data_IF_151446962510
#
_entry.id   IF_151446962510
#
_cell.length_a   1.000
_cell.length_b   1.000
_cell.length_c   1.000
_cell.angle_alpha   90.00
_cell.angle_beta   90.00
_cell.angle_gamma   90.00
#
_symmetry.space_group_name_H-M   'P 1'
#
loop_
_entity.id
_entity.type
_entity.pdbx_description
1 polymer ?
#
# COMPACT_ATOMS: atom_id res chain seq x y z
N UNK A 1 -4.14 -15.23 -11.36
CA UNK A 1 -5.01 -13.66 -12.28
C UNK A 1 -4.12 -12.78 -10.78
N UNK A 2 -3.23 -12.04 -11.89
CA UNK A 2 -2.65 -11.13 -10.72
C UNK A 2 -3.32 -9.60 -9.79
N UNK A 3 -3.60 -9.67 -8.56
CA UNK A 3 -4.46 -8.80 -7.95
C UNK A 3 -3.97 -7.84 -7.29
N UNK A 4 -4.55 -6.19 -7.27
CA UNK A 4 -3.81 -5.29 -7.10
C UNK A 4 -4.60 -5.43 -5.25
N UNK A 5 -3.60 -5.43 -4.47
CA UNK A 5 -3.27 -5.39 -2.78
C UNK A 5 -2.13 -4.68 -2.64
N UNK A 6 -2.45 -3.57 -1.93
CA UNK A 6 -1.41 -2.50 -1.20
C UNK A 6 -2.54 -2.15 0.29
N UNK A 7 -2.17 -2.93 1.67
CA UNK A 7 -2.36 -2.64 2.93
C UNK A 7 -1.47 -1.73 3.53
N UNK A 8 -1.76 -0.63 4.11
CA UNK A 8 -1.12 0.52 4.95
C UNK A 8 -1.55 0.41 6.31
N UNK A 9 -0.39 0.02 7.31
CA UNK A 9 -1.56 -0.29 8.45
C UNK A 9 0.02 0.08 9.81
N UNK A 10 -0.62 0.71 10.65
CA UNK A 10 0.53 1.08 11.85
C UNK A 10 0.39 0.27 12.88
N UNK A 11 1.94 -0.26 13.04
CA UNK A 11 2.36 -1.20 13.84
C UNK A 11 2.90 -0.08 15.24
N UNK A 12 1.39 -0.37 16.64
CA UNK A 12 0.79 0.51 17.16
C UNK A 12 1.47 -0.05 18.85
N UNK A 13 1.66 0.90 19.77
CA UNK A 13 1.69 -0.18 21.13
C UNK A 13 0.13 -0.10 21.77
N UNK A 14 -0.38 0.57 21.61
CA UNK A 14 -2.33 0.91 21.78
C UNK A 14 -2.95 -0.39 21.22
N UNK A 15 -2.29 -1.22 20.58
CA UNK A 15 -3.16 -2.37 20.07
C UNK A 15 -2.22 -3.91 20.74
N UNK A 16 -1.39 -3.57 21.74
CA UNK A 16 -0.50 -4.29 21.87
C UNK A 16 0.70 -4.91 21.19
N UNK A 17 1.13 -4.21 20.16
CA UNK A 17 2.05 -4.64 18.95
C UNK A 17 3.58 -3.99 19.40
N UNK A 18 4.38 -4.78 19.09
CA UNK A 18 5.48 -4.30 18.72
C UNK A 18 6.54 -4.36 17.86
N UNK A 19 7.57 -3.30 17.84
CA UNK A 19 8.18 -3.78 16.30
C UNK A 19 9.43 -4.72 15.92
N UNK A 20 9.75 -4.57 17.29
CA UNK A 20 10.83 -5.79 17.46
C UNK A 20 10.06 -7.18 17.36
N UNK A 21 9.17 -7.55 17.66
CA UNK A 21 8.41 -8.62 17.70
C UNK A 21 7.75 -8.57 16.16
N UNK A 22 7.09 -7.78 15.50
CA UNK A 22 6.75 -7.45 14.45
C UNK A 22 7.78 -8.25 13.17
N UNK A 23 8.99 -7.40 13.40
CA UNK A 23 10.14 -7.41 12.59
C UNK A 23 10.67 -9.21 12.82
N UNK A 24 11.03 -9.09 13.88
CA UNK A 24 10.86 -11.22 14.09
C UNK A 24 9.70 -11.78 13.58
N UNK A 25 8.78 -11.67 13.74
CA UNK A 25 7.63 -12.46 12.74
C UNK A 25 7.90 -12.20 11.33
N UNK A 26 7.91 -11.20 10.58
CA UNK A 26 8.04 -11.36 9.36
C UNK A 26 9.27 -11.89 8.58
N UNK A 27 10.53 -11.89 9.33
CA UNK A 27 11.59 -11.92 9.34
C UNK A 27 11.78 -13.51 9.30
N UNK A 28 10.98 -14.04 9.72
CA UNK A 28 11.45 -15.61 10.99
C UNK A 28 12.26 -15.91 11.44
N UNK A 29 12.75 -14.99 11.92
CA UNK A 29 13.96 -14.77 13.00
C UNK A 29 13.90 -15.07 14.35
N UNK A 30 14.94 -14.68 15.22
CA UNK A 30 14.97 -14.78 16.74
C UNK A 30 15.24 -13.58 17.09
N UNK A 31 14.37 -12.73 17.72
CA UNK A 31 15.57 -10.85 18.22
C UNK A 31 14.75 -10.81 19.47
N UNK A 32 15.78 -10.21 19.87
CA UNK A 32 15.57 -9.97 21.45
C UNK A 32 15.18 -8.37 21.49
N UNK A 33 13.96 -8.24 21.89
CA UNK A 33 13.35 -6.93 22.82
C UNK A 33 14.69 -6.31 23.97
N UNK A 34 14.89 -5.61 24.13
CA UNK A 34 15.78 -4.99 24.73
C UNK A 34 14.38 -4.32 25.93
N UNK A 35 13.99 -3.83 25.52
CA UNK A 35 12.39 -3.03 26.56
C UNK A 35 11.93 -4.04 26.95
N UNK A 36 11.08 -4.76 26.68
CA UNK A 36 10.61 -6.01 27.41
C UNK A 36 11.33 -7.31 27.81
N UNK A 37 12.51 -6.90 27.45
CA UNK A 37 13.81 -8.21 28.38
C UNK A 37 13.65 -9.61 28.16
N UNK A 38 12.57 -9.70 26.83
CA UNK A 38 12.39 -11.16 26.09
C UNK A 38 13.21 -11.25 24.59
N UNK A 39 13.08 -12.64 24.34
CA UNK A 39 13.29 -12.95 22.84
C UNK A 39 11.74 -13.01 22.73
N UNK A 40 11.71 -12.84 20.94
CA UNK A 40 10.67 -13.21 20.12
C UNK A 40 11.48 -14.18 19.12
N UNK A 41 10.71 -15.39 18.98
CA UNK A 41 11.14 -16.61 17.54
C UNK A 41 10.40 -16.60 17.22
N UNK A 42 10.51 -17.44 16.15
CA UNK A 42 9.87 -17.23 14.79
C UNK A 42 10.41 -18.18 13.62
N UNK A 43 11.58 -18.56 13.98
CA UNK A 43 12.71 -19.53 13.03
C UNK A 43 11.80 -20.95 12.75
N UNK A 44 10.91 -21.44 13.84
CA UNK A 44 10.12 -22.80 13.33
C UNK A 44 9.29 -22.30 12.87
N UNK A 45 8.87 -21.10 11.65
CA UNK A 45 7.60 -20.82 10.64
C UNK A 45 7.94 -20.81 9.58
N UNK A 46 7.51 -21.64 8.42
CA UNK A 46 7.76 -21.68 7.30
C UNK A 46 7.59 -20.21 6.34
N UNK A 47 7.51 -20.64 4.91
CA UNK A 47 7.32 -19.87 4.44
C UNK A 47 7.90 -18.72 3.69
N UNK A 48 9.35 -18.28 4.44
CA UNK A 48 10.37 -17.03 4.31
C UNK A 48 11.06 -17.78 2.77
N UNK A 49 10.69 -16.70 1.88
CA UNK A 49 12.11 -16.57 0.68
C UNK A 49 13.10 -15.87 0.94
N UNK A 50 12.38 -15.19 1.64
CA UNK A 50 13.88 -13.43 1.81
C UNK A 50 13.24 -12.74 2.56
N UNK A 51 14.68 -12.32 3.23
CA UNK A 51 14.43 -10.98 4.16
C UNK A 51 15.84 -10.41 3.80
N UNK A 52 15.72 -9.00 3.73
CA UNK A 52 16.82 -7.82 3.46
C UNK A 52 16.45 -7.11 4.48
N UNK A 53 17.06 -5.81 5.15
CA UNK A 53 17.27 -4.40 5.45
C UNK A 53 17.74 -3.21 4.03
N UNK A 54 16.51 -2.40 4.04
CA UNK A 54 16.83 -1.47 2.67
C UNK A 54 17.30 -0.51 3.34
N UNK A 55 18.20 0.71 3.37
CA UNK A 55 17.76 2.26 3.83
C UNK A 55 18.08 3.25 2.92
N UNK A 56 17.72 3.91 2.85
CA UNK A 56 17.84 5.07 1.84
C UNK A 56 19.26 5.34 1.15
N UNK A 57 19.06 5.70 -0.13
CA UNK A 57 20.34 5.77 -1.00
C UNK A 57 21.32 6.75 -0.34
N UNK A 58 20.56 7.87 -0.32
CA UNK A 58 21.45 8.77 0.54
C UNK A 58 22.57 8.29 1.85
N UNK A 59 22.13 7.41 2.61
CA UNK A 59 22.75 7.16 3.76
C UNK A 59 23.91 5.73 4.09
N UNK A 60 23.09 4.84 2.52
CA UNK A 60 23.42 3.46 2.33
C UNK A 60 25.04 3.29 2.69
N UNK A 61 25.89 4.03 2.62
CA UNK A 61 27.34 4.00 2.88
C UNK A 61 27.68 4.07 4.39
N UNK A 62 26.39 5.16 5.66
CA UNK A 62 27.24 5.54 6.59
C UNK A 62 26.16 4.90 7.66
N UNK A 63 25.11 4.08 7.12
CA UNK A 63 24.24 3.73 8.55
C UNK A 63 23.74 2.31 8.20
N UNK A 64 24.91 2.03 8.40
CA UNK A 64 25.56 0.14 8.43
C UNK A 64 24.78 -0.36 10.05
N UNK A 65 24.46 0.53 10.79
CA UNK A 65 23.52 0.29 12.67
C UNK A 65 22.62 -0.33 11.88
N UNK A 66 22.05 0.41 10.73
CA UNK A 66 20.66 -0.05 10.42
C UNK A 66 20.25 -1.26 9.84
N UNK A 67 21.23 -1.40 8.84
CA UNK A 67 21.09 -3.55 8.48
C UNK A 67 21.38 -3.91 9.55
N UNK A 68 21.23 -4.28 10.62
CA UNK A 68 21.39 -5.15 11.79
C UNK A 68 19.89 -4.86 12.47
N UNK A 69 19.04 -6.15 12.21
CA UNK A 69 17.48 -5.75 12.52
C UNK A 69 17.15 -5.89 14.43
N UNK A 70 17.94 -6.33 14.89
CA UNK A 70 18.54 -6.34 16.03
C UNK A 70 18.26 -4.54 16.65
N UNK A 71 19.24 -4.68 16.13
CA UNK A 71 19.88 -2.70 16.48
C UNK A 71 18.36 -1.68 16.01
N UNK A 72 18.54 -2.10 15.10
CA UNK A 72 17.58 -0.66 14.00
C UNK A 72 16.21 -1.20 15.16
N UNK A 73 15.50 -2.23 15.37
CA UNK A 73 13.85 -2.34 15.49
C UNK A 73 14.44 -2.24 17.50
N UNK A 74 14.50 -2.31 18.06
CA UNK A 74 15.44 -1.80 19.63
C UNK A 74 15.74 -0.04 19.38
N UNK A 75 16.36 0.22 18.58
CA UNK A 75 16.18 1.98 18.67
C UNK A 75 15.09 2.55 17.95
N UNK A 76 13.88 1.78 17.23
CA UNK A 76 13.30 2.19 16.96
C UNK A 76 12.16 2.29 17.93
N UNK A 77 11.60 1.10 18.93
CA UNK A 77 11.24 1.19 19.85
C UNK A 77 11.75 2.01 20.89
N UNK A 78 12.85 2.63 21.30
CA UNK A 78 13.49 3.66 22.22
C UNK A 78 13.18 5.08 21.72
N UNK A 79 12.93 5.22 20.48
CA UNK A 79 12.76 6.41 19.96
C UNK A 79 11.75 6.99 20.09
N UNK A 80 10.41 5.99 20.73
CA UNK A 80 9.17 6.39 20.82
C UNK A 80 8.49 6.24 22.30
N UNK A 81 8.34 7.54 23.17
CA UNK A 81 8.13 7.46 24.32
C UNK A 81 7.01 7.27 24.68
N UNK A 82 5.67 7.99 24.07
CA UNK A 82 4.78 7.58 24.45
C UNK A 82 3.85 5.56 24.18
N UNK A 83 3.30 5.70 25.29
CA UNK A 83 2.63 4.20 25.76
C UNK A 83 1.19 3.66 24.06
N UNK A 84 1.15 5.01 23.60
CA UNK A 84 0.49 4.47 22.55
C UNK A 84 1.21 4.58 21.41
N UNK A 85 2.21 4.78 21.06
CA UNK A 85 2.89 5.13 20.08
C UNK A 85 2.90 4.37 19.14
N UNK A 86 2.68 5.19 17.42
CA UNK A 86 3.52 4.11 16.31
C UNK A 86 4.55 3.82 16.10
N UNK A 87 5.07 2.66 16.23
CA UNK A 87 6.82 2.33 16.43
C UNK A 87 6.92 1.71 14.90
N UNK A 88 6.02 1.08 14.18
CA UNK A 88 6.78 1.38 12.84
C UNK A 88 5.65 0.99 11.79
N UNK A 89 5.47 1.09 10.35
CA UNK A 89 4.39 1.28 9.76
C UNK A 89 5.01 -0.32 8.49
N UNK A 90 3.17 -1.02 8.25
CA UNK A 90 3.32 -2.05 7.96
C UNK A 90 2.86 -1.93 6.37
N UNK A 91 3.59 -1.97 4.88
CA UNK A 91 3.40 -2.17 4.03
C UNK A 91 3.06 -3.30 3.17
N UNK A 92 1.63 -4.46 2.85
CA UNK A 92 1.39 -5.88 3.02
C UNK A 92 1.82 -5.61 1.48
N UNK A 93 1.96 -6.14 0.25
CA UNK A 93 1.87 -6.01 -0.94
C UNK A 93 1.42 -7.78 -1.73
N UNK A 94 0.32 -8.18 -2.45
CA UNK A 94 0.49 -9.37 -3.07
C UNK A 94 1.59 -9.29 -4.11
N UNK A 95 2.27 -10.14 -4.32
CA UNK A 95 3.31 -10.27 -5.69
C UNK A 95 2.08 -11.18 -6.66
N UNK A 96 2.59 -10.65 -7.75
CA UNK A 96 2.06 -11.57 -9.14
C UNK A 96 2.57 -13.09 -9.04
N UNK A 97 1.50 -13.58 -9.07
CA UNK A 97 2.23 -15.21 -9.31
C UNK A 97 2.82 -16.11 -10.34
N UNK A 98 2.06 -15.02 -11.09
CA UNK A 98 2.67 -15.25 -12.51
C UNK A 98 4.10 -15.05 -12.69
N UNK A 99 4.33 -14.02 -12.13
CA UNK A 99 6.52 -13.83 -12.21
C UNK A 99 7.09 -14.65 -11.47
N UNK A 100 8.65 -15.23 -12.25
CA UNK A 100 9.07 -15.57 -11.31
C UNK A 100 9.29 -15.33 -9.73
N UNK A 101 10.16 -16.72 -8.61
CA UNK A 101 10.75 -16.21 -7.74
C UNK A 101 11.82 -14.50 -7.61
N UNK A 102 12.25 -14.74 -8.92
CA UNK A 102 13.41 -13.49 -8.70
C UNK A 102 13.17 -11.99 -9.24
N UNK A 103 11.69 -12.59 -10.25
CA UNK A 103 11.59 -10.98 -10.62
C UNK A 103 10.36 -10.77 -9.61
N UNK A 104 9.38 -11.68 -8.45
CA UNK A 104 9.27 -11.18 -7.54
C UNK A 104 9.91 -10.54 -6.78
N UNK A 105 11.15 -10.89 -6.34
CA UNK A 105 11.70 -10.55 -5.19
C UNK A 105 12.43 -8.50 -5.96
N UNK A 106 13.21 -8.75 -7.48
CA UNK A 106 13.36 -7.11 -7.88
C UNK A 106 12.18 -6.55 -7.76
N UNK A 107 11.05 -6.89 -7.93
CA UNK A 107 9.90 -5.98 -8.13
C UNK A 107 9.66 -5.74 -6.38
N UNK A 108 9.45 -6.51 -5.64
CA UNK A 108 9.43 -6.38 -3.73
C UNK A 108 10.42 -5.07 -4.01
N UNK A 109 11.74 -5.51 -4.32
CA UNK A 109 13.20 -4.68 -3.63
C UNK A 109 12.78 -3.12 -4.00
N UNK A 110 12.41 -3.53 -5.10
CA UNK A 110 12.61 -1.63 -5.98
C UNK A 110 11.13 -0.94 -5.25
N UNK A 111 10.37 -1.85 -5.29
CA UNK A 111 9.20 -0.57 -4.41
C UNK A 111 9.38 -0.39 -2.82
N UNK A 112 10.38 -1.17 -2.23
CA UNK A 112 10.32 -0.97 -0.48
C UNK A 112 11.84 -0.22 -0.69
N UNK A 113 12.69 0.10 -1.76
CA UNK A 113 13.43 1.06 -1.87
C UNK A 113 12.98 2.41 -2.33
N UNK A 114 12.10 2.33 -3.03
CA UNK A 114 11.81 3.67 -3.38
C UNK A 114 10.61 4.09 -2.42
N UNK A 115 9.95 3.74 -1.41
CA UNK A 115 9.54 3.54 0.12
C UNK A 115 10.84 4.40 1.17
N UNK A 116 12.23 4.10 0.67
CA UNK A 116 13.07 4.20 1.71
C UNK A 116 13.13 5.36 1.18
N UNK A 117 13.78 5.61 -0.24
CA UNK A 117 14.27 6.82 -0.65
C UNK A 117 13.40 8.02 -0.46
N UNK A 118 11.89 8.03 -0.19
CA UNK A 118 10.95 8.95 -0.41
C UNK A 118 10.67 9.03 1.32
N UNK A 119 10.76 8.62 1.89
CA UNK A 119 10.72 8.62 3.68
C UNK A 119 11.32 8.83 4.87
N UNK A 120 12.64 8.57 3.74
CA UNK A 120 13.74 8.49 4.66
C UNK A 120 14.14 7.56 5.22
N UNK A 121 13.19 6.04 5.38
CA UNK A 121 13.11 5.08 6.23
C UNK A 121 13.80 3.83 6.24
N UNK A 122 14.11 3.08 7.14
CA UNK A 122 14.61 2.08 6.70
C UNK A 122 13.15 0.77 6.33
N UNK A 123 13.44 0.30 5.66
CA UNK A 123 12.50 -0.99 5.31
C UNK A 123 13.17 -2.46 5.74
N UNK A 124 12.26 -2.81 6.24
CA UNK A 124 12.69 -4.68 6.52
C UNK A 124 11.65 -5.33 5.71
N UNK A 125 11.94 -5.77 4.47
CA UNK A 125 11.56 -6.54 3.54
C UNK A 125 11.46 -7.74 3.90
N UNK A 126 10.68 -8.52 3.58
CA UNK A 126 10.28 -9.90 3.81
C UNK A 126 9.37 -10.83 2.53
N UNK A 127 9.83 -11.81 1.99
CA UNK A 127 9.16 -12.13 0.97
C UNK A 127 8.46 -13.74 1.90
N UNK A 128 7.08 -13.97 1.00
CA UNK A 128 6.64 -15.27 1.59
C UNK A 128 6.00 -15.56 0.95
N UNK A 129 6.00 -17.15 0.66
CA UNK A 129 5.46 -18.41 0.07
C UNK A 129 3.90 -18.58 0.35
N UNK A 130 2.80 -18.99 -0.13
CA UNK A 130 2.21 -19.08 0.10
C UNK A 130 2.02 -20.37 1.37
N UNK A 131 1.17 -20.45 1.94
CA UNK A 131 1.01 -21.21 2.93
C UNK A 131 0.66 -23.07 2.05
N UNK A 132 0.66 -23.93 3.00
CA UNK A 132 0.26 -25.45 2.64
C UNK A 132 -1.40 -25.41 2.53
N UNK A 133 -1.87 -24.44 3.45
CA UNK A 133 -3.29 -24.26 3.80
C UNK A 133 -3.81 -23.29 3.11
N UNK A 134 -3.19 -22.84 2.62
CA UNK A 134 -4.23 -20.86 1.39
C UNK A 134 -4.04 -21.49 0.44
N UNK A 135 -4.07 -20.25 -0.24
CA UNK A 135 -4.18 -20.34 -1.86
C UNK A 135 -2.47 -20.15 -2.25
N UNK A 136 -2.38 -21.27 -3.30
CA UNK A 136 -0.81 -21.46 -3.61
C UNK A 136 -0.55 -19.89 -4.61
N UNK A 137 -1.42 -19.54 -4.90
CA UNK A 137 -1.36 -18.04 -5.51
C UNK A 137 -0.80 -16.84 -4.79
N UNK A 138 -0.81 -16.97 -3.36
CA UNK A 138 -0.61 -15.64 -2.06
C UNK A 138 0.94 -15.70 -1.88
N UNK A 139 1.20 -15.89 -2.95
CA UNK A 139 2.39 -14.72 -2.74
C UNK A 139 2.85 -13.03 -1.99
N UNK A 140 3.10 -12.65 -1.35
CA UNK A 140 3.36 -11.39 -0.64
C UNK A 140 4.49 -10.86 0.06
N UNK A 141 4.90 -9.75 -0.29
CA UNK A 141 5.44 -8.91 0.60
C UNK A 141 5.23 -8.19 1.77
N UNK A 142 5.68 -8.31 3.19
CA UNK A 142 5.73 -7.38 3.94
C UNK A 142 6.80 -6.59 3.75
N UNK A 143 6.75 -5.14 4.15
CA UNK A 143 7.71 -3.99 4.29
C UNK A 143 7.38 -3.54 5.31
N UNK A 144 8.26 -3.42 6.40
CA UNK A 144 8.16 -3.12 8.08
C UNK A 144 9.25 -1.78 7.48
N UNK A 145 8.64 -0.64 7.92
CA UNK A 145 8.90 1.14 8.20
C UNK A 145 9.47 1.58 9.29
N UNK A 146 10.87 1.98 9.55
CA UNK A 146 10.94 2.96 10.80
C UNK A 146 10.05 4.32 10.59
N UNK A 147 9.27 4.24 11.62
CA UNK A 147 8.40 5.71 11.54
C UNK A 147 9.27 7.13 11.65
N UNK A 148 10.66 7.06 11.65
CA UNK A 148 11.54 7.85 11.46
C UNK A 148 12.43 7.64 10.38
N UNK A 149 13.21 8.91 10.40
CA UNK A 149 14.09 9.05 9.20
C UNK A 149 15.25 7.90 9.80
N UNK A 150 16.24 7.40 8.81
CA UNK A 150 17.42 6.88 9.30
C UNK A 150 18.61 8.23 8.72
N UNK A 151 19.79 8.20 9.98
CA UNK A 151 20.47 9.05 10.25
C UNK A 151 21.77 8.03 10.52
N UNK A 152 22.95 8.79 10.37
CA UNK A 152 23.83 7.89 10.09
C UNK A 152 24.71 7.67 11.45
N UNK A 153 23.83 8.10 12.56
CA UNK A 153 24.20 7.66 13.88
C UNK A 153 23.11 7.09 14.43
N UNK A 154 21.65 7.28 13.86
CA UNK A 154 20.81 6.88 14.53
C UNK A 154 19.38 7.34 13.90
N UNK A 155 18.43 7.25 14.49
CA UNK A 155 16.86 8.04 14.24
C UNK A 155 16.91 9.18 14.38
N UNK A 156 16.34 9.92 13.28
CA UNK A 156 16.42 11.12 13.48
C UNK A 156 14.35 11.96 13.55
N UNK A 157 13.88 12.60 12.67
CA UNK A 157 13.21 13.02 12.47
C UNK A 157 11.87 12.34 12.18
N UNK A 158 10.61 12.12 12.73
CA UNK A 158 9.58 11.27 12.34
C UNK A 158 9.33 11.82 10.88
N UNK A 159 9.19 10.38 10.03
CA UNK A 159 9.04 10.93 8.25
C UNK A 159 7.78 11.32 7.67
N UNK A 160 8.03 11.89 6.62
CA UNK A 160 6.65 12.71 6.21
C UNK A 160 5.03 12.31 6.21
N UNK A 161 5.26 10.79 6.38
CA UNK A 161 3.52 10.04 6.68
C UNK A 161 3.24 9.84 7.71
N UNK A 162 4.45 9.87 8.74
CA UNK A 162 4.25 10.01 10.65
C UNK A 162 3.37 11.50 10.88
N UNK A 163 3.47 12.24 10.35
CA UNK A 163 2.88 13.79 10.59
C UNK A 163 1.80 13.60 10.93
N UNK A 164 1.28 14.46 11.76
CA UNK A 164 -0.24 14.46 12.16
C UNK A 164 -1.11 15.36 10.72
N UNK A 165 -2.23 15.72 10.64
CA UNK A 165 -2.73 16.01 9.65
C UNK A 165 -2.68 17.75 9.63
N UNK A 166 -2.56 18.37 10.78
CA UNK A 166 -2.15 19.53 10.95
C UNK A 166 -0.44 19.96 10.22
N UNK A 167 -0.05 19.02 10.78
CA UNK A 167 1.67 19.13 10.38
C UNK A 167 1.56 19.25 8.44
N UNK A 168 0.96 18.54 8.45
CA UNK A 168 1.17 17.70 6.81
C UNK A 168 0.03 19.17 6.15
N UNK A 169 -0.69 19.66 7.00
CA UNK A 169 -1.54 20.24 6.03
C UNK A 169 -0.35 22.04 6.12
N UNK A 170 0.17 22.33 6.87
CA UNK A 170 1.12 23.62 7.41
C UNK A 170 2.49 23.28 6.27
N UNK A 171 2.84 21.81 5.86
CA UNK A 171 3.70 21.41 4.88
C UNK A 171 3.30 21.60 3.21
N UNK A 172 2.47 21.58 2.91
CA UNK A 172 1.15 21.30 2.12
C UNK A 172 1.29 20.40 1.45
N UNK A 173 1.16 19.01 2.47
CA UNK A 173 1.63 17.82 1.75
C UNK A 173 -0.11 17.03 1.79
N UNK A 174 -0.98 17.57 1.87
CA UNK A 174 -2.29 16.99 1.78
C UNK A 174 -2.57 15.46 2.89
N UNK A 175 -3.71 14.96 2.69
CA UNK A 175 -3.77 14.03 3.60
C UNK A 175 -3.02 12.56 3.60
N UNK A 176 -2.82 11.90 4.66
CA UNK A 176 -2.29 10.78 4.38
C UNK A 176 -2.80 9.58 3.83
N UNK A 177 -3.73 10.10 3.51
CA UNK A 177 -4.50 8.94 2.61
C UNK A 177 -4.21 9.15 1.10
N UNK A 178 -3.87 10.31 0.72
CA UNK A 178 -3.28 10.99 -0.55
C UNK A 178 -2.07 10.51 -0.93
N UNK A 179 -1.48 10.41 0.03
CA UNK A 179 0.02 9.42 -0.34
C UNK A 179 0.30 8.04 0.13
N UNK A 180 -0.75 7.16 0.66
CA UNK A 180 -1.21 5.83 0.62
C UNK A 180 -1.93 5.62 -0.86
N UNK A 181 -2.43 6.66 -1.73
CA UNK A 181 -3.34 6.42 -3.10
C UNK A 181 -1.71 6.63 -4.04
N UNK A 182 -0.74 7.52 -3.67
CA UNK A 182 0.14 7.53 -4.63
C UNK A 182 0.89 6.18 -4.83
N UNK A 183 1.33 5.72 -3.67
CA UNK A 183 1.90 3.93 -3.17
C UNK A 183 0.88 3.11 -4.17
N UNK A 184 -0.53 3.56 -3.86
CA UNK A 184 -0.96 2.52 -4.64
C UNK A 184 -0.78 2.38 -5.94
N UNK A 185 -0.78 3.56 -6.83
CA UNK A 185 -0.56 3.60 -7.84
C UNK A 185 1.06 3.35 -8.88
N UNK A 186 1.85 3.83 -7.84
CA UNK A 186 3.16 3.33 -7.69
C UNK A 186 3.60 1.92 -7.69
N UNK A 187 2.98 1.41 -6.87
CA UNK A 187 2.92 0.03 -6.70
C UNK A 187 2.50 -0.88 -8.27
N UNK A 188 1.03 -0.59 -8.35
CA UNK A 188 0.25 -1.09 -9.88
C UNK A 188 1.10 -1.19 -11.26
N UNK A 189 1.90 0.35 -11.32
CA UNK A 189 2.73 0.77 -12.08
C UNK A 189 4.06 0.31 -11.82
N UNK A 190 4.51 -0.53 -11.50
CA UNK A 190 5.49 -1.15 -10.90
C UNK A 190 5.56 -2.80 -11.75
N UNK A 191 4.29 -2.84 -10.96
CA UNK A 191 4.10 -4.27 -10.82
C UNK A 191 3.64 -4.48 -12.06
N UNK A 192 2.72 -3.69 -13.28
CA UNK A 192 2.89 -3.77 -14.88
C UNK A 192 3.76 -3.82 -15.63
N UNK A 193 5.26 -2.88 -15.29
CA UNK A 193 6.25 -3.15 -16.15
C UNK A 193 6.84 -4.55 -16.30
N UNK A 194 6.71 -5.17 -14.81
CA UNK A 194 7.63 -6.53 -14.43
C UNK A 194 6.58 -7.75 -15.38
N UNK A 195 5.09 -7.22 -15.21
CA UNK A 195 4.54 -8.45 -16.06
C UNK A 195 4.57 -7.79 -17.67
N UNK A 196 4.38 -6.93 -18.10
CA UNK A 196 4.65 -6.48 -19.25
C UNK A 196 5.91 -7.34 -19.79
N UNK A 197 7.31 -6.78 -18.86
CA UNK A 197 8.77 -7.44 -19.36
C UNK A 197 7.96 -9.02 -19.89
N UNK A 198 7.59 -9.53 -18.36
CA UNK A 198 7.50 -11.09 -18.85
C UNK A 198 6.54 -11.63 -19.85
N UNK A 199 6.00 -10.87 -20.82
CA UNK A 199 5.17 -11.08 -21.59
C UNK A 199 3.65 -11.54 -21.65
N UNK A 200 3.43 -11.07 -20.14
CA UNK A 200 2.06 -11.24 -19.70
C UNK A 200 1.14 -10.16 -19.82
N UNK A 201 -0.53 -10.72 -19.99
CA UNK A 201 -1.37 -9.19 -20.61
C UNK A 201 -1.67 -8.94 -18.99
N UNK A 202 -2.10 -10.14 -18.24
CA UNK A 202 -2.25 -9.41 -17.03
C UNK A 202 -1.96 -7.64 -16.34
N UNK A 203 -2.70 -6.80 -15.98
CA UNK A 203 -2.66 -6.00 -15.29
C UNK A 203 -3.41 -5.41 -13.71
N UNK A 204 -2.74 -4.96 -13.50
CA UNK A 204 -2.66 -4.27 -11.76
C UNK A 204 -3.57 -3.28 -12.07
N UNK A 205 -4.47 -3.02 -11.40
CA UNK A 205 -5.72 -1.29 -11.62
C UNK A 205 -5.94 -0.69 -10.43
N UNK A 206 -4.81 0.23 -9.97
CA UNK A 206 -4.95 0.77 -8.54
C UNK A 206 -5.73 1.39 -7.77
N UNK A 207 -7.30 1.93 -9.27
CA UNK A 207 -8.52 2.95 -8.85
C UNK A 207 -9.50 1.89 -7.97
N UNK A 208 -9.63 2.72 -7.19
CA UNK A 208 -11.15 2.25 -6.52
C UNK A 208 -12.37 1.08 -7.55
N UNK A 209 -12.89 0.44 -7.37
CA UNK A 209 -14.03 0.02 -7.70
C UNK A 209 -15.51 0.99 -8.13
N UNK A 210 -15.18 2.15 -7.67
CA UNK A 210 -16.19 3.21 -8.50
C UNK A 210 -15.45 3.89 -9.28
N UNK A 211 -13.98 4.25 -9.49
CA UNK A 211 -13.07 4.91 -10.43
C UNK A 211 -13.34 3.60 -11.66
N UNK A 212 -13.44 2.66 -11.10
CA UNK A 212 -13.12 1.58 -12.20
C UNK A 212 -14.81 1.10 -13.01
N UNK A 213 -15.74 2.01 -12.69
CA UNK A 213 -16.97 1.66 -12.88
C UNK A 213 -17.70 0.21 -12.25
N UNK A 214 -16.50 -0.79 -11.55
CA UNK A 214 -17.20 -2.44 -11.54
C UNK A 214 -18.62 -2.13 -10.17
N UNK A 215 -19.32 -2.75 -10.84
CA UNK A 215 -20.42 -2.66 -9.56
C UNK A 215 -20.54 -3.25 -8.50
N UNK A 216 -19.61 -3.49 -7.67
CA UNK A 216 -19.09 -4.04 -6.38
C UNK A 216 -18.69 -3.31 -5.37
N UNK A 217 -18.78 -3.42 -4.15
CA UNK A 217 -18.14 -2.77 -3.15
C UNK A 217 -17.19 -3.48 -2.27
N UNK A 218 -16.04 -3.33 -2.19
CA UNK A 218 -14.95 -3.90 -1.38
C UNK A 218 -15.70 -5.42 -0.48
N UNK A 219 -15.46 -6.29 0.13
CA UNK A 219 -16.09 -7.00 0.77
C UNK A 219 -15.50 -6.86 1.94
N UNK A 220 -16.22 -6.95 3.22
CA UNK A 220 -15.94 -7.13 4.09
C UNK A 220 -15.05 -7.85 4.88
N UNK A 221 -13.96 -7.62 5.88
CA UNK A 221 -13.12 -8.49 6.18
C UNK A 221 -13.88 -9.22 7.98
N UNK A 222 -13.83 -10.62 7.57
CA UNK A 222 -14.28 -11.03 8.71
C UNK A 222 -13.56 -11.68 9.32
N UNK A 223 -13.30 -11.39 11.03
CA UNK A 223 -12.44 -11.57 11.82
C UNK A 223 -11.94 -13.09 11.95
N UNK A 224 -10.76 -13.23 12.32
CA UNK A 224 -10.51 -14.58 12.52
C UNK A 224 -11.04 -15.67 13.80
N UNK A 225 -11.72 -14.95 14.71
CA UNK A 225 -12.63 -15.40 15.04
C UNK A 225 -13.85 -16.04 14.98
N UNK A 226 -14.29 -14.99 13.93
CA UNK A 226 -15.77 -15.53 12.83
C UNK A 226 -15.36 -16.51 12.04
N UNK A 227 -14.18 -16.70 11.48
CA UNK A 227 -13.92 -17.54 10.46
C UNK A 227 -13.79 -19.04 11.54
N UNK A 228 -13.34 -18.22 12.08
CA UNK A 228 -12.89 -20.01 13.54
C UNK A 228 -14.61 -20.68 13.50
N UNK A 229 -15.28 -20.07 14.38
CA UNK A 229 -16.81 -20.11 14.59
C UNK A 229 -17.29 -20.73 13.15
N UNK A 230 -17.17 -20.34 12.14
CA UNK A 230 -17.86 -20.88 10.71
C UNK A 230 -17.41 -21.97 10.66
N UNK A 231 -15.63 -21.91 10.51
CA UNK A 231 -15.26 -23.66 10.18
C UNK A 231 -15.33 -24.69 11.26
N UNK A 232 -16.06 -24.85 12.41
CA UNK A 232 -16.31 -25.29 13.18
C UNK A 232 -17.67 -25.90 13.11
N UNK A 233 -18.45 -25.50 11.52
CA UNK A 233 -19.95 -25.67 11.60
C UNK A 233 -20.10 -25.27 12.73
N UNK A 234 -20.51 -23.91 13.69
CA UNK A 234 -21.37 -22.90 14.58
C UNK A 234 -21.84 -21.91 13.60
N UNK A 235 -23.27 -21.42 13.90
CA UNK A 235 -23.71 -20.11 13.47
C UNK A 235 -22.88 -18.44 13.69
N UNK A 236 -22.28 -18.16 13.20
CA UNK A 236 -21.74 -16.87 13.81
C UNK A 236 -22.28 -16.10 13.35
N UNK A 237 -23.57 -15.55 14.08
CA UNK A 237 -24.27 -14.21 13.96
C UNK A 237 -23.62 -12.54 13.52
N UNK A 238 -22.21 -12.68 13.97
CA UNK A 238 -21.48 -11.60 14.30
C UNK A 238 -21.26 -11.49 12.23
N UNK A 239 -21.04 -12.64 12.00
CA UNK A 239 -20.40 -13.09 10.42
C UNK A 239 -21.98 -12.50 9.25
N UNK A 240 -22.95 -13.24 9.67
CA UNK A 240 -23.84 -13.00 9.27
C UNK A 240 -24.49 -11.48 9.05
N UNK A 241 -24.44 -10.69 10.35
CA UNK A 241 -24.99 -9.02 10.10
C UNK A 241 -23.68 -8.65 9.23
N UNK A 242 -22.53 -8.91 9.15
CA UNK A 242 -21.29 -8.29 8.68
C UNK A 242 -22.06 -8.34 6.97
N UNK A 243 -22.28 -9.72 6.36
CA UNK A 243 -23.11 -10.39 5.27
C UNK A 243 -24.13 -9.35 4.80
N UNK A 244 -25.24 -9.33 5.81
CA UNK A 244 -26.34 -8.56 5.71
C UNK A 244 -25.75 -6.93 5.28
N UNK A 245 -25.52 -6.34 5.86
CA UNK A 245 -25.11 -5.08 5.82
C UNK A 245 -24.12 -4.73 4.71
N UNK A 246 -23.16 -5.82 4.44
CA UNK A 246 -22.71 -5.58 2.99
C UNK A 246 -23.50 -6.24 1.87
N UNK A 247 -24.19 -6.87 1.79
CA UNK A 247 -25.34 -6.86 1.10
C UNK A 247 -26.92 -5.49 0.69
N UNK A 248 -26.94 -5.00 1.74
CA UNK A 248 -27.14 -3.86 1.83
C UNK A 248 -26.48 -2.71 1.32
N UNK A 249 -25.69 -2.28 2.09
CA UNK A 249 -24.13 -1.27 0.88
C UNK A 249 -24.16 -1.59 -0.56
N UNK A 250 -24.05 -2.76 -0.43
CA UNK A 250 -24.22 -3.08 -2.45
C UNK A 250 -25.57 -3.02 -3.12
N UNK A 251 -26.67 -2.63 -2.34
CA UNK A 251 -27.70 -2.42 -3.26
C UNK A 251 -27.90 -0.78 -3.55
N UNK A 252 -27.13 -0.33 -2.48
CA UNK A 252 -27.28 1.21 -1.96
C UNK A 252 -26.08 1.69 -3.09
N UNK A 253 -24.97 1.23 -2.78
CA UNK A 253 -23.79 1.03 -4.53
C UNK A 253 -24.10 1.30 -5.59
N UNK A 254 -25.52 0.29 -6.31
CA UNK A 254 -25.78 -0.16 -7.51
C UNK A 254 -26.40 1.09 -8.08
N UNK A 255 -27.49 1.16 -6.82
CA UNK A 255 -29.04 2.43 -6.60
C UNK A 255 -27.69 4.18 -7.13
N UNK A 256 -26.77 4.37 -6.05
CA UNK A 256 -26.27 5.42 -7.16
C UNK A 256 -25.01 5.42 -7.98
N UNK A 257 -24.73 4.45 -8.31
CA UNK A 257 -24.25 4.50 -9.77
C UNK A 257 -25.25 4.38 -11.20
N UNK A 258 -26.12 3.71 -10.24
CA UNK A 258 -27.18 4.19 -11.82
C UNK A 258 -27.77 5.36 -12.11
N UNK A 259 -27.76 6.54 -10.61
CA UNK A 259 -28.07 7.92 -10.52
C UNK A 259 -26.39 8.24 -11.28
N UNK A 260 -25.34 8.15 -10.68
CA UNK A 260 -24.74 8.87 -11.34
C UNK A 260 -24.00 8.60 -12.96
N UNK A 261 -24.10 7.63 -13.46
CA UNK A 261 -24.34 7.55 -14.88
C UNK A 261 -25.23 7.94 -15.89
N UNK A 262 -26.56 8.06 -14.96
CA UNK A 262 -27.75 9.04 -15.68
C UNK A 262 -27.26 10.60 -15.71
N UNK A 263 -26.68 10.34 -14.75
CA UNK A 263 -26.34 12.65 -14.22
C UNK A 263 -25.04 12.59 -15.83
N UNK A 264 -24.53 11.51 -15.25
CA UNK A 264 -23.10 12.16 -16.53
C UNK A 264 -23.31 11.85 -18.26
N UNK A 265 -24.49 10.79 -18.23
CA UNK A 265 -25.17 10.56 -19.76
C UNK A 265 -25.79 12.42 -20.03
N UNK A 266 -26.46 12.90 -18.96
CA UNK A 266 -27.45 13.98 -19.11
C UNK A 266 -26.52 15.31 -19.24
N UNK A 267 -25.27 15.06 -18.75
CA UNK A 267 -24.12 16.30 -19.04
C UNK A 267 -23.55 16.76 -19.73
N UNK A 268 -23.00 15.03 -20.39
CA UNK A 268 -22.78 14.64 -22.01
C UNK A 268 -23.52 15.10 -23.31
N UNK A 269 -25.00 15.03 -23.22
CA UNK A 269 -25.88 15.12 -23.79
C UNK A 269 -26.31 16.76 -23.82
N UNK A 270 -25.74 17.41 -22.96
CA UNK A 270 -25.99 18.78 -22.91
C UNK A 270 -24.40 19.49 -23.22
N UNK A 271 -23.55 18.80 -23.13
CA UNK A 271 -22.06 19.39 -23.85
C UNK A 271 -22.27 19.08 -24.94
N UNK A 272 -22.93 18.35 -26.06
CA UNK A 272 -22.88 17.32 -27.24
C UNK A 272 -24.06 19.23 -27.57
N UNK A 273 -24.96 19.03 -27.15
CA UNK A 273 -26.20 20.10 -27.67
C UNK A 273 -25.58 20.90 -27.90
N UNK A 274 -24.63 21.50 -26.68
CA UNK A 274 -24.30 22.96 -27.21
C UNK A 274 -22.63 23.45 -28.18
N UNK A 275 -22.73 22.47 -28.76
CA UNK A 275 -21.66 22.40 -29.80
C UNK A 275 -22.11 23.24 -31.23
N UNK A 276 -21.24 24.42 -31.73
CA UNK A 276 -22.03 24.90 -33.00
C UNK A 276 -21.91 24.00 -33.77
N UNK A 277 -22.66 23.48 -34.58
CA UNK A 277 -22.93 22.79 -35.76
C UNK A 277 -21.23 22.81 -36.83
N UNK A 278 -20.37 22.02 -36.69
CA UNK A 278 -19.17 21.92 -37.39
C UNK A 278 -18.96 22.50 -39.16
N UNK A 279 -18.44 22.93 -38.90
CA UNK A 279 -18.65 24.11 -40.43
C UNK A 279 -17.37 22.31 -41.11
N UNK A 280 -17.58 22.62 -42.71
CA UNK A 280 -16.50 20.93 -43.34
C UNK A 280 -15.53 21.08 -42.73
N UNK A 281 -14.83 19.84 -42.93
CA UNK A 281 -13.67 19.42 -41.91
C UNK A 281 -12.54 19.72 -42.93
N UNK A 282 -11.39 20.96 -42.20
CA UNK A 282 -10.22 20.32 -42.76
C UNK A 282 -9.31 18.99 -43.40
N UNK A 283 -8.76 19.21 -44.52
CA UNK A 283 -8.02 17.42 -45.12
C UNK A 283 -6.40 17.63 -44.22
N UNK A 284 -6.93 15.86 -43.99
CA UNK A 284 -5.80 15.75 -43.20
C UNK A 284 -4.51 16.33 -44.01
N UNK A 285 -3.79 16.42 -42.70
CA UNK A 285 -1.66 16.66 -43.20
C UNK A 285 -1.33 15.02 -42.74
N UNK A 286 -0.53 14.93 -43.94
CA UNK A 286 0.44 13.70 -43.69
C UNK A 286 0.93 13.41 -42.62
N UNK A 287 1.28 12.05 -42.76
CA UNK A 287 1.71 11.42 -41.43
C UNK A 287 3.25 11.52 -41.26
N UNK A 288 3.59 12.09 -40.40
CA UNK A 288 4.91 12.19 -39.96
C UNK A 288 5.42 10.66 -38.86
N UNK A 289 5.98 9.92 -39.34
CA UNK A 289 6.57 8.63 -39.00
C UNK A 289 7.61 9.03 -37.88
N UNK A 290 7.65 9.32 -36.29
CA UNK A 290 8.87 9.79 -35.52
C UNK A 290 8.93 7.68 -34.78
N UNK A 291 9.92 7.06 -35.36
CA UNK A 291 10.59 6.04 -34.63
C UNK A 291 11.37 6.32 -33.18
N UNK A 292 10.85 6.39 -32.54
CA UNK A 292 11.32 6.75 -30.95
C UNK A 292 12.12 5.05 -30.60
N UNK A 293 13.44 5.25 -31.06
CA UNK A 293 14.31 4.11 -30.18
C UNK A 293 14.07 4.15 -28.72
N UNK A 294 13.60 3.38 -28.11
CA UNK A 294 13.50 3.61 -27.00
C UNK A 294 14.76 2.76 -25.81
N UNK A 295 15.57 3.59 -25.62
CA UNK A 295 16.70 3.65 -24.89
C UNK A 295 16.16 2.75 -23.29
N UNK A 296 17.51 1.24 -23.53
CA UNK A 296 16.88 0.84 -22.48
C UNK A 296 17.16 1.40 -21.22
N UNK A 297 16.14 1.65 -20.13
CA UNK A 297 17.05 2.15 -18.97
C UNK A 297 17.31 1.71 -17.65
N UNK A 298 18.26 2.00 -17.42
CA UNK A 298 18.90 1.03 -15.90
C UNK A 298 17.81 0.82 -14.70
N UNK A 299 17.61 -0.10 -13.93
CA UNK A 299 16.94 0.32 -12.79
C UNK A 299 16.80 1.02 -11.74
N UNK A 300 18.58 1.89 -11.69
CA UNK A 300 18.30 2.79 -11.20
C UNK A 300 17.68 4.32 -12.15
N UNK A 301 17.76 3.95 -13.17
CA UNK A 301 17.24 5.60 -13.80
C UNK A 301 15.14 5.00 -13.95
N UNK A 302 15.07 3.94 -13.73
CA UNK A 302 13.66 3.69 -13.29
C UNK A 302 13.02 4.20 -12.55
N UNK A 303 13.55 3.85 -11.23
CA UNK A 303 13.57 4.21 -9.88
C UNK A 303 13.34 6.27 -10.04
N UNK A 304 14.41 6.74 -10.46
CA UNK A 304 14.42 7.79 -10.69
C UNK A 304 13.07 8.64 -11.17
N UNK A 305 12.82 7.40 -12.86
CA UNK A 305 12.06 8.23 -13.24
C UNK A 305 10.45 7.74 -13.07
N UNK A 306 10.27 6.89 -11.88
CA UNK A 306 8.74 6.69 -10.77
C UNK A 306 8.87 7.49 -10.16
N UNK A 307 9.90 7.97 -9.40
CA UNK A 307 9.73 9.31 -8.46
C UNK A 307 9.49 10.46 -8.81
N UNK A 308 10.11 10.78 -10.00
CA UNK A 308 9.77 12.06 -10.89
C UNK A 308 8.33 11.92 -11.51
N UNK A 309 7.84 11.18 -12.06
CA UNK A 309 6.26 10.56 -12.43
C UNK A 309 5.24 10.90 -11.10
N UNK A 310 5.48 10.37 -9.88
CA UNK A 310 5.06 10.25 -9.25
C UNK A 310 4.83 12.30 -8.47
N UNK A 311 6.60 12.57 -8.47
CA UNK A 311 6.12 13.91 -8.14
C UNK A 311 5.44 14.93 -9.16
N UNK A 312 5.21 14.89 -10.50
CA UNK A 312 5.19 15.05 -11.50
C UNK A 312 3.14 14.99 -11.38
N UNK A 313 2.81 13.96 -10.89
CA UNK A 313 1.06 13.15 -10.43
C UNK A 313 0.68 14.00 -9.19
N UNK A 314 2.09 14.06 -8.56
CA UNK A 314 1.31 14.66 -7.52
C UNK A 314 0.78 16.39 -7.17
N UNK A 315 1.46 16.78 -8.49
CA UNK A 315 1.77 18.07 -8.83
C UNK A 315 0.38 18.22 -9.49
N UNK A 316 0.25 17.84 -10.41
CA UNK A 316 -1.71 17.94 -10.94
C UNK A 316 -2.55 17.12 -10.34
N UNK A 317 -2.54 16.78 -9.51
CA UNK A 317 -3.45 16.26 -8.72
C UNK A 317 -3.66 17.15 -7.26
N UNK A 318 -2.68 17.85 -6.76
CA UNK A 318 -2.53 18.43 -5.47
C UNK A 318 -3.97 19.42 -5.48
N UNK A 319 -4.64 20.02 -5.82
CA UNK A 319 -5.86 20.85 -6.21
C UNK A 319 -7.32 19.82 -6.42
N UNK A 320 -7.12 18.47 -6.67
CA UNK A 320 -8.69 18.35 -7.07
C UNK A 320 -8.83 18.02 -5.60
N UNK A 321 -10.37 18.63 -5.51
CA UNK A 321 -11.11 18.24 -4.08
C UNK A 321 -11.48 16.90 -4.10
N UNK A 322 -10.95 15.98 -2.69
CA UNK A 322 -11.99 15.47 -2.32
C UNK A 322 -13.17 15.07 -2.17
N UNK A 323 -14.23 14.26 -3.37
CA UNK A 323 -15.33 14.26 -2.84
C UNK A 323 -15.25 12.87 -2.38
N UNK A 324 -15.92 13.22 -0.72
CA UNK A 324 -16.00 12.10 0.33
C UNK A 324 -15.66 12.42 1.61
N UNK A 325 -15.26 13.80 2.08
CA UNK A 325 -14.85 14.32 3.28
C UNK A 325 -15.91 14.59 4.23
N UNK A 326 -17.26 14.78 3.39
CA UNK A 326 -18.61 14.83 4.25
C UNK A 326 -19.40 14.06 5.05
N UNK A 327 -18.64 12.97 4.59
CA UNK A 327 -19.92 11.80 5.42
C UNK A 327 -18.89 10.60 6.43
N UNK A 328 -17.44 11.48 7.07
CA UNK A 328 -16.68 10.54 7.96
C UNK A 328 -17.24 10.43 9.45
N UNK A 329 -18.00 12.17 9.43
CA UNK A 329 -17.93 12.77 10.66
C UNK A 329 -18.95 11.76 12.00
N UNK A 330 -19.77 10.99 11.39
CA UNK A 330 -21.02 10.30 12.42
C UNK A 330 -20.49 8.66 12.40
N UNK A 331 -19.72 8.19 11.70
CA UNK A 331 -19.46 6.83 12.15
C UNK A 331 -17.94 6.73 12.92
N UNK A 332 -17.62 7.14 13.67
CA UNK A 332 -16.09 7.66 14.01
C UNK A 332 -16.26 7.59 15.54
N UNK A 333 -17.48 7.10 16.52
CA UNK A 333 -17.37 7.58 18.04
C UNK A 333 -17.76 5.55 18.20
N UNK A 334 -17.28 4.69 18.53
CA UNK A 334 -17.72 3.78 19.08
C UNK A 334 -16.63 2.20 18.47
N UNK A 335 -16.12 1.63 19.09
CA UNK A 335 -15.55 0.65 18.78
C UNK A 335 -14.04 0.09 19.34
N UNK A 336 -13.33 0.96 20.89
CA UNK A 336 -12.75 0.17 21.74
C UNK A 336 -12.79 -1.34 21.52
N UNK A 337 -12.69 -1.78 21.18
CA UNK A 337 -12.21 -3.49 21.93
C UNK A 337 -10.82 -3.83 21.13
N UNK A 338 -10.39 -4.35 21.99
CA UNK A 338 -8.85 -4.89 22.08
C UNK A 338 -9.14 -6.34 21.29
N UNK A 339 -7.87 -6.85 20.87
CA UNK A 339 -8.15 -7.87 19.95
C UNK A 339 -6.47 -8.35 20.11
N UNK A 340 -5.90 -9.19 20.88
CA UNK A 340 -5.17 -9.89 21.08
C UNK A 340 -4.50 -10.65 19.81
N UNK A 341 -3.46 -11.11 19.91
CA UNK A 341 -3.22 -11.73 18.79
C UNK A 341 -3.44 -12.43 17.13
#
# INVERSE_FOLDING_TARGET
MAIMFLRVSPVARSHGSNAVARSAYIARDRVRSEQLHRSFDYRSRGGLEHSEILVPQAVAGRAGWAQERAQLWNTAEDAERRQNARVAREYLVALPHELSGKARLELARGFAQTIANRYGAAIDLALHAPTAEGDSRNFHAHLLSTTREIGEHGLGRKTLIELNDARRFELGLGSQWNDIRLLRHAWAERANEYLHEAGLEQRLDARSHWERGDATVPQPRLTRAMIHVERSGERCEAAERFREQHAATQRLYHELRIEHESELRRQQQHAVDRLPEAGPAPSPAPDRAAGAEREQLTPADRDRLAVERWLAYRREHAHSPSVGAENTKELGRDHGAGLEF
#
